data_IF_172523970409
#
_entry.id   IF_172523970409
#
_cell.length_a   1.000
_cell.length_b   1.000
_cell.length_c   1.000
_cell.angle_alpha   90.00
_cell.angle_beta   90.00
_cell.angle_gamma   90.00
#
_symmetry.space_group_name_H-M   'P 1'
#
loop_
_entity.id
_entity.type
_entity.pdbx_description
1 polymer ?
#
# COMPACT_ATOMS: atom_id res chain seq x y z
N UNK A 1 -35.80 -34.34 17.56
CA UNK A 1 -35.09 -33.30 15.93
C UNK A 1 -34.76 -32.27 16.15
N UNK A 2 -33.78 -31.56 16.36
CA UNK A 2 -33.11 -30.61 16.88
C UNK A 2 -33.48 -29.60 15.06
N UNK A 3 -34.40 -28.31 15.05
CA UNK A 3 -34.94 -27.88 14.04
C UNK A 3 -33.19 -26.90 13.52
N UNK A 4 -33.47 -26.23 12.58
CA UNK A 4 -32.13 -25.76 11.75
C UNK A 4 -31.49 -24.12 12.72
N UNK A 5 -32.32 -23.55 12.91
CA UNK A 5 -32.04 -22.46 14.27
C UNK A 5 -31.10 -23.12 15.60
N UNK A 6 -31.50 -24.12 16.10
CA UNK A 6 -31.24 -24.83 17.01
C UNK A 6 -29.89 -25.34 16.63
N UNK A 7 -29.86 -26.19 15.57
CA UNK A 7 -28.38 -26.54 14.72
C UNK A 7 -27.07 -25.45 14.49
N UNK A 8 -27.90 -24.49 14.48
CA UNK A 8 -26.96 -22.96 13.87
C UNK A 8 -26.20 -22.53 15.43
N UNK A 9 -27.16 -22.41 16.28
CA UNK A 9 -26.81 -22.24 17.95
C UNK A 9 -25.83 -23.22 18.30
N UNK A 10 -25.84 -24.16 18.11
CA UNK A 10 -25.13 -25.43 18.78
C UNK A 10 -23.77 -25.59 17.85
N UNK A 11 -23.57 -24.87 16.29
CA UNK A 11 -22.04 -24.80 16.01
C UNK A 11 -21.66 -23.78 16.41
N UNK A 12 -22.25 -22.44 16.46
CA UNK A 12 -21.60 -21.45 16.80
C UNK A 12 -21.30 -21.60 18.35
N UNK A 13 -21.73 -22.16 19.18
CA UNK A 13 -21.49 -22.02 20.40
C UNK A 13 -20.20 -23.37 20.96
N UNK A 14 -20.32 -24.42 19.92
CA UNK A 14 -19.23 -25.08 19.28
C UNK A 14 -17.46 -24.76 19.19
N UNK A 15 -18.02 -23.03 18.45
CA UNK A 15 -16.79 -22.88 17.68
C UNK A 15 -15.85 -22.26 18.58
N UNK A 16 -14.91 -22.57 18.34
CA UNK A 16 -13.53 -21.74 19.57
C UNK A 16 -12.47 -21.41 18.66
N UNK A 17 -11.72 -20.32 19.43
CA UNK A 17 -10.42 -19.92 18.85
C UNK A 17 -9.54 -20.80 18.39
N UNK A 18 -8.77 -21.65 17.49
CA UNK A 18 -7.91 -22.26 17.42
C UNK A 18 -6.43 -21.60 17.89
N UNK A 19 -6.86 -20.50 18.48
CA UNK A 19 -5.32 -19.59 18.93
C UNK A 19 -4.67 -18.83 17.69
N UNK A 20 -3.03 -17.99 18.05
CA UNK A 20 -3.22 -17.62 16.99
C UNK A 20 -1.39 -17.55 17.08
N UNK A 21 -0.80 -17.46 15.79
CA UNK A 21 0.38 -17.56 15.68
C UNK A 21 1.04 -16.42 14.76
N UNK A 22 2.87 -16.02 14.82
CA UNK A 22 2.93 -15.02 13.90
C UNK A 22 3.56 -15.84 12.61
N UNK A 23 3.22 -14.87 11.45
CA UNK A 23 3.20 -15.25 10.28
C UNK A 23 3.84 -14.37 9.94
N UNK A 24 5.35 -14.14 8.92
CA UNK A 24 5.53 -13.52 8.15
C UNK A 24 4.59 -12.46 7.27
N UNK A 25 4.45 -11.25 6.95
CA UNK A 25 3.39 -10.50 6.12
C UNK A 25 3.16 -10.77 4.88
N UNK A 26 4.69 -11.51 4.13
CA UNK A 26 4.73 -11.90 2.43
C UNK A 26 3.77 -12.93 2.53
N UNK A 27 3.93 -13.53 2.95
CA UNK A 27 3.04 -15.12 3.03
C UNK A 27 1.53 -14.94 3.88
N UNK A 28 1.50 -14.16 4.67
CA UNK A 28 0.16 -13.89 5.18
C UNK A 28 -1.18 -13.88 4.43
N UNK A 29 -1.91 -14.78 4.99
CA UNK A 29 -3.26 -15.11 4.32
C UNK A 29 -4.42 -15.46 4.95
N UNK A 30 -4.05 -15.14 6.34
CA UNK A 30 -5.49 -15.46 7.33
C UNK A 30 -6.04 -14.05 7.70
N UNK A 31 -6.79 -14.09 9.45
CA UNK A 31 -7.70 -13.60 9.66
C UNK A 31 -6.55 -12.75 10.56
N UNK A 32 -6.30 -11.89 10.69
CA UNK A 32 -5.58 -11.06 11.70
C UNK A 32 -5.69 -10.93 13.03
N UNK A 33 -4.93 -11.31 13.93
CA UNK A 33 -5.35 -11.27 15.43
C UNK A 33 -5.42 -9.81 16.38
N UNK A 34 -4.84 -8.87 15.80
CA UNK A 34 -4.56 -7.84 16.65
C UNK A 34 -4.90 -6.58 15.46
N UNK A 35 -5.47 -5.05 15.83
CA UNK A 35 -5.38 -4.01 15.48
C UNK A 35 -3.99 -3.74 14.72
N UNK A 36 -3.92 -3.11 13.73
CA UNK A 36 -2.41 -3.04 13.17
C UNK A 36 -2.10 -1.55 12.94
N UNK A 37 -1.54 -0.46 13.50
CA UNK A 37 -0.95 0.53 13.34
C UNK A 37 0.23 1.35 12.68
N UNK A 38 -0.06 1.99 11.74
CA UNK A 38 1.19 3.06 10.96
C UNK A 38 2.03 3.33 12.65
N UNK A 39 2.96 2.92 12.28
CA UNK A 39 4.16 3.29 12.96
C UNK A 39 5.03 4.87 13.09
N UNK A 40 4.83 5.44 11.48
CA UNK A 40 5.50 6.53 11.53
C UNK A 40 4.84 6.96 10.20
N UNK A 41 5.12 8.07 9.43
CA UNK A 41 3.92 8.83 8.30
C UNK A 41 4.39 8.30 7.15
N UNK A 42 3.61 7.86 5.79
CA UNK A 42 4.14 7.29 5.29
C UNK A 42 3.81 7.90 4.10
N UNK A 43 4.54 8.62 2.98
CA UNK A 43 5.69 8.28 2.90
C UNK A 43 6.36 9.00 4.24
N UNK A 44 7.70 8.68 4.71
CA UNK A 44 7.93 9.21 5.65
C UNK A 44 9.01 11.06 5.94
N UNK A 45 8.59 10.95 4.29
CA UNK A 45 9.25 12.53 3.06
C UNK A 45 8.62 12.93 2.79
N UNK A 46 8.37 14.35 2.19
CA UNK A 46 7.79 14.86 1.37
C UNK A 46 8.42 14.26 -0.21
N UNK A 47 7.88 14.25 -1.17
CA UNK A 47 9.13 13.65 -2.41
C UNK A 47 8.23 14.13 -3.64
N UNK A 48 9.08 13.96 -4.50
CA UNK A 48 8.46 14.45 -5.80
C UNK A 48 7.76 13.71 -6.34
N UNK A 49 6.07 13.73 -7.04
CA UNK A 49 5.27 12.83 -7.81
C UNK A 49 5.68 12.96 -9.25
N UNK A 50 6.96 13.37 -9.63
CA UNK A 50 6.88 13.43 -11.07
C UNK A 50 8.71 13.93 -11.18
N UNK A 51 9.23 13.66 -12.70
CA UNK A 51 10.59 14.20 -12.79
C UNK A 51 10.14 15.65 -13.31
N UNK A 52 10.99 16.28 -13.14
CA UNK A 52 10.77 18.13 -12.90
C UNK A 52 11.84 18.38 -12.14
N UNK A 53 11.18 20.58 -12.07
CA UNK A 53 12.03 21.23 -11.24
C UNK A 53 11.67 21.53 -10.07
N UNK A 54 12.08 21.24 -8.94
CA UNK A 54 11.54 21.58 -7.56
C UNK A 54 12.36 22.79 -7.20
N UNK A 55 11.47 23.68 -6.94
CA UNK A 55 11.36 25.42 -6.78
C UNK A 55 10.63 26.38 -5.86
N UNK A 56 10.48 27.68 -5.26
CA UNK A 56 9.39 28.12 -4.38
C UNK A 56 8.59 28.74 -5.26
N UNK A 57 7.19 27.98 -5.36
CA UNK A 57 6.00 28.27 -5.68
C UNK A 57 5.79 29.81 -5.82
N UNK A 58 6.10 30.64 -4.80
CA UNK A 58 5.82 32.40 -4.45
C UNK A 58 6.38 32.92 -5.15
N UNK A 59 7.85 32.61 -6.03
CA UNK A 59 8.55 33.34 -6.30
C UNK A 59 7.82 33.60 -7.95
N UNK A 60 7.13 32.48 -8.65
CA UNK A 60 6.40 32.48 -9.81
C UNK A 60 5.76 33.66 -9.66
N UNK A 61 4.57 33.61 -8.45
CA UNK A 61 3.49 34.58 -8.49
C UNK A 61 3.32 35.52 -9.99
N UNK A 62 4.39 36.35 -10.21
CA UNK A 62 3.97 37.46 -11.06
C UNK A 62 4.64 37.26 -12.60
N UNK A 63 5.22 35.83 -12.72
CA UNK A 63 5.56 35.34 -13.93
C UNK A 63 4.15 35.06 -14.85
N UNK A 64 4.50 35.71 -16.04
CA UNK A 64 3.60 35.50 -17.48
C UNK A 64 4.27 36.15 -18.44
N UNK A 65 3.73 35.18 -19.64
CA UNK A 65 4.27 35.30 -21.00
C UNK A 65 5.07 36.82 -21.19
N UNK A 66 5.17 38.21 -20.76
CA UNK A 66 5.79 39.24 -21.24
C UNK A 66 6.61 39.37 -19.63
N UNK A 67 6.72 38.64 -19.06
CA UNK A 67 7.34 38.86 -17.83
C UNK A 67 8.00 37.36 -17.26
N UNK A 68 9.02 36.86 -17.90
CA UNK A 68 9.38 35.38 -17.51
C UNK A 68 10.52 35.55 -16.33
N UNK A 69 10.22 34.55 -15.62
CA UNK A 69 11.45 34.86 -14.16
C UNK A 69 11.96 33.26 -14.49
N UNK A 70 13.87 33.96 -14.55
CA UNK A 70 15.09 32.83 -14.63
C UNK A 70 15.52 32.44 -13.20
N UNK A 71 15.41 31.19 -13.62
CA UNK A 71 15.95 30.12 -12.05
C UNK A 71 17.44 29.33 -12.72
N UNK A 72 18.22 29.40 -11.96
CA UNK A 72 19.56 29.10 -12.33
C UNK A 72 19.43 26.94 -11.94
N UNK A 73 20.08 26.68 -12.99
CA UNK A 73 19.22 24.87 -12.10
C UNK A 73 21.00 24.58 -12.02
N UNK A 74 20.64 24.34 -10.42
CA UNK A 74 21.99 24.28 -9.69
C UNK A 74 22.79 22.53 -10.02
N UNK A 75 21.94 21.11 -9.94
CA UNK A 75 22.32 20.36 -9.67
C UNK A 75 20.89 19.11 -10.04
N UNK A 76 21.32 18.11 -9.64
CA UNK A 76 20.13 16.73 -10.07
C UNK A 76 20.23 16.30 -8.55
N UNK A 77 18.69 15.93 -7.97
CA UNK A 77 18.52 15.71 -7.32
C UNK A 77 17.63 14.07 -6.74
N UNK A 78 18.44 12.78 -6.68
CA UNK A 78 17.63 11.48 -7.48
C UNK A 78 17.25 11.03 -6.26
N UNK A 79 16.15 10.20 -6.17
CA UNK A 79 15.76 8.98 -4.97
C UNK A 79 16.83 8.63 -4.69
N UNK A 80 17.05 8.50 -3.22
CA UNK A 80 17.98 8.04 -2.36
C UNK A 80 18.99 9.50 -2.04
N UNK A 81 18.59 10.22 -2.71
CA UNK A 81 20.08 11.36 -2.46
C UNK A 81 19.57 12.43 -1.23
N UNK A 82 20.31 13.02 -0.47
CA UNK A 82 19.89 13.93 0.65
C UNK A 82 20.13 15.31 -0.31
N UNK A 83 18.59 15.82 -0.20
CA UNK A 83 19.07 17.27 -0.51
C UNK A 83 19.45 18.49 -0.02
N UNK A 84 20.05 18.93 -1.16
CA UNK A 84 20.86 20.24 -0.20
C UNK A 84 19.74 21.25 0.33
N UNK A 85 20.58 22.36 1.32
CA UNK A 85 19.83 23.03 1.99
C UNK A 85 20.62 24.28 2.18
N UNK A 86 19.96 25.43 2.46
CA UNK A 86 20.18 26.77 2.23
C UNK A 86 20.10 27.51 0.37
N UNK A 87 19.06 26.82 0.06
CA UNK A 87 18.93 27.20 -1.16
C UNK A 87 18.40 28.39 -1.63
N UNK A 88 19.24 29.19 -2.32
CA UNK A 88 18.90 30.65 -2.74
C UNK A 88 17.27 30.88 -3.25
N UNK A 89 16.51 31.62 -3.38
CA UNK A 89 15.36 31.96 -4.45
C UNK A 89 15.36 31.63 -5.68
N UNK A 90 16.31 32.07 -6.16
CA UNK A 90 16.35 31.67 -7.76
C UNK A 90 17.17 30.86 -8.43
N UNK A 91 17.77 29.49 -7.24
CA UNK A 91 18.05 28.35 -7.58
C UNK A 91 17.00 27.27 -7.59
N UNK A 92 17.20 26.50 -8.85
CA UNK A 92 16.26 25.36 -8.84
C UNK A 92 17.06 23.95 -8.86
N UNK A 93 16.70 22.88 -8.90
CA UNK A 93 17.09 21.49 -9.08
C UNK A 93 16.02 20.93 -10.03
N UNK A 94 16.63 20.20 -11.02
CA UNK A 94 16.00 18.85 -11.62
C UNK A 94 15.87 17.98 -10.25
N UNK A 95 14.76 17.30 -10.49
CA UNK A 95 14.17 16.36 -9.42
C UNK A 95 13.49 15.33 -9.88
N UNK A 96 13.97 13.91 -9.65
CA UNK A 96 13.20 12.68 -9.87
C UNK A 96 12.59 11.99 -9.11
N UNK A 97 10.98 11.49 -9.96
CA UNK A 97 10.54 11.07 -9.14
C UNK A 97 10.57 10.26 -7.96
N UNK A 98 9.87 10.36 -6.81
CA UNK A 98 10.13 9.73 -5.33
C UNK A 98 11.44 10.35 -4.88
N UNK A 99 12.08 11.29 -5.33
CA UNK A 99 13.52 11.82 -4.36
C UNK A 99 12.93 12.99 -2.87
N UNK A 100 13.62 13.32 -2.52
CA UNK A 100 12.97 13.51 -0.89
C UNK A 100 13.00 15.16 -1.71
N UNK A 101 12.13 16.20 -1.06
CA UNK A 101 12.09 17.94 -1.80
C UNK A 101 12.99 18.21 -0.52
N UNK A 102 13.65 19.16 -0.77
CA UNK A 102 14.49 20.65 -0.12
C UNK A 102 13.10 20.89 0.53
N UNK A 103 13.69 21.26 1.85
CA UNK A 103 12.59 22.15 2.97
C UNK A 103 12.38 23.57 2.54
N UNK A 104 13.77 24.44 1.75
CA UNK A 104 13.60 25.36 1.62
C UNK A 104 12.21 25.38 -0.06
N UNK A 105 12.12 24.23 -0.83
CA UNK A 105 11.28 24.23 -1.99
C UNK A 105 9.57 23.54 -1.84
N UNK A 106 8.88 24.04 -2.73
CA UNK A 106 7.20 23.55 -2.35
C UNK A 106 6.69 23.17 -3.24
N UNK A 107 7.36 23.38 -4.11
CA UNK A 107 6.21 22.92 -5.76
C UNK A 107 7.51 21.56 -6.90
N UNK A 108 6.50 21.40 -7.78
CA UNK A 108 7.62 20.58 -8.73
C UNK A 108 6.89 21.35 -9.95
N UNK A 109 7.68 21.55 -10.82
CA UNK A 109 7.27 21.82 -12.39
C UNK A 109 7.64 20.71 -13.00
N UNK A 110 6.37 20.24 -13.60
CA UNK A 110 7.10 18.74 -14.46
C UNK A 110 7.98 19.51 -15.99
N UNK A 111 8.91 17.94 -16.03
CA UNK A 111 9.99 18.31 -16.77
C UNK A 111 9.49 19.03 -18.87
N UNK A 112 8.23 18.21 -18.81
CA UNK A 112 7.91 18.82 -20.18
C UNK A 112 6.83 20.42 -20.03
N UNK A 113 7.26 21.38 -19.34
CA UNK A 113 6.55 22.45 -18.78
C UNK A 113 8.10 22.96 -18.52
N UNK A 114 8.95 23.03 -18.64
CA UNK A 114 9.88 23.47 -18.35
C UNK A 114 10.65 23.67 -19.18
N UNK A 115 10.89 25.17 -19.99
CA UNK A 115 11.51 25.75 -20.77
C UNK A 115 13.06 26.37 -20.63
N UNK A 116 14.20 25.36 -20.76
CA UNK A 116 15.38 25.24 -20.41
C UNK A 116 16.29 26.16 -21.51
N UNK A 117 17.18 27.52 -20.99
CA UNK A 117 17.68 27.97 -22.02
C UNK A 117 19.56 27.67 -21.46
N UNK A 118 20.29 28.08 -22.52
CA UNK A 118 21.88 28.28 -21.68
C UNK A 118 22.78 29.53 -21.87
N UNK A 119 23.37 30.20 -20.59
CA UNK A 119 23.60 31.35 -20.60
C UNK A 119 25.05 31.13 -20.19
N UNK A 120 26.51 31.74 -20.76
CA UNK A 120 27.66 31.67 -20.26
C UNK A 120 28.05 29.92 -19.39
N UNK A 121 26.97 29.08 -20.04
CA UNK A 121 28.04 28.23 -19.52
C UNK A 121 27.08 27.32 -17.99
N UNK A 122 25.92 28.10 -17.88
CA UNK A 122 25.13 27.78 -17.32
C UNK A 122 23.43 27.44 -17.56
N UNK A 123 22.61 26.75 -17.49
CA UNK A 123 21.58 26.04 -17.51
C UNK A 123 20.55 27.16 -16.50
N UNK A 124 19.41 27.60 -17.24
CA UNK A 124 18.43 28.23 -16.83
C UNK A 124 17.17 28.01 -17.05
N UNK A 125 16.07 27.70 -16.11
CA UNK A 125 14.45 27.57 -16.60
C UNK A 125 14.08 28.82 -16.43
N UNK A 126 13.48 28.68 -17.54
CA UNK A 126 12.34 30.25 -17.64
C UNK A 126 10.86 29.85 -17.31
N UNK A 127 10.20 30.47 -16.44
CA UNK A 127 8.75 30.35 -16.25
C UNK A 127 8.05 31.54 -16.54
N UNK A 128 6.97 31.23 -17.06
CA UNK A 128 5.97 32.02 -17.61
C UNK A 128 4.84 31.94 -17.08
N UNK A 129 4.25 31.09 -16.63
CA UNK A 129 3.29 30.92 -15.99
C UNK A 129 3.54 31.11 -13.89
N UNK A 130 2.41 31.29 -13.39
CA UNK A 130 2.51 31.02 -11.70
C UNK A 130 2.64 29.66 -11.93
N UNK A 131 3.37 29.19 -10.70
CA UNK A 131 3.34 27.73 -10.39
C UNK A 131 2.47 27.86 -9.52
N UNK A 132 1.21 26.72 -8.89
CA UNK A 132 0.61 26.16 -7.59
C UNK A 132 1.78 25.59 -6.68
N UNK A 133 1.84 26.25 -5.19
CA UNK A 133 2.10 25.39 -4.32
C UNK A 133 1.73 24.41 -4.26
N UNK A 134 2.64 23.18 -3.58
CA UNK A 134 2.43 21.98 -3.07
C UNK A 134 1.88 21.15 -4.90
N UNK A 135 2.23 21.14 -5.92
CA UNK A 135 2.10 21.33 -7.25
C UNK A 135 2.91 20.32 -7.29
N UNK A 136 2.61 18.91 -7.93
CA UNK A 136 3.61 17.67 -7.47
C UNK A 136 4.17 17.22 -6.62
N UNK A 137 3.83 17.41 -5.43
CA UNK A 137 4.54 17.28 -4.89
C UNK A 137 3.83 16.13 -3.59
N UNK A 138 4.21 14.91 -3.41
CA UNK A 138 3.73 14.04 -2.39
C UNK A 138 4.21 14.18 -0.98
N UNK A 139 2.75 14.13 -0.59
CA UNK A 139 3.39 15.18 0.95
C UNK A 139 3.68 13.86 2.38
N UNK A 140 4.50 13.83 3.12
CA UNK A 140 4.56 13.15 3.83
C UNK A 140 3.55 12.42 5.11
N UNK A 141 3.47 11.33 5.12
CA UNK A 141 2.00 10.64 6.07
C UNK A 141 0.51 11.34 5.08
N UNK A 142 0.88 11.16 3.50
CA UNK A 142 -0.21 11.40 2.33
C UNK A 142 -1.06 10.22 2.44
N UNK A 143 -0.67 9.00 2.67
CA UNK A 143 -0.91 7.81 2.81
C UNK A 143 -1.41 6.93 4.00
N UNK A 144 -0.70 6.95 4.99
CA UNK A 144 -0.69 6.96 6.47
C UNK A 144 0.07 8.14 7.66
N UNK A 145 -0.79 8.27 8.26
CA UNK A 145 -0.13 9.26 9.33
C UNK A 145 0.14 8.27 10.38
N UNK A 146 1.13 9.02 11.37
CA UNK A 146 1.41 7.40 12.65
C UNK A 146 -0.09 7.36 13.66
N UNK A 147 0.15 6.56 13.96
CA UNK A 147 -1.08 5.90 14.57
C UNK A 147 -2.25 5.49 14.04
N UNK A 148 -2.35 6.04 12.73
CA UNK A 148 -3.88 4.97 11.10
C UNK A 148 -3.60 4.11 11.92
N UNK A 149 -5.01 3.14 11.25
CA UNK A 149 -5.35 1.62 11.04
C UNK A 149 -4.63 1.50 10.00
N UNK A 150 -3.98 0.64 9.96
CA UNK A 150 -3.69 -0.53 8.85
C UNK A 150 -4.87 -1.30 8.57
N UNK A 151 -4.44 -2.16 9.50
CA UNK A 151 -6.22 -3.16 9.57
C UNK A 151 -6.22 -3.90 10.69
N UNK A 152 -7.62 -3.94 10.84
CA UNK A 152 -8.24 -4.20 11.84
C UNK A 152 -8.67 -5.74 12.41
N UNK A 153 -8.37 -5.96 13.96
CA UNK A 153 -9.09 -7.49 14.11
C UNK A 153 -9.50 -7.92 13.59
N UNK A 154 -9.71 -8.81 13.46
CA UNK A 154 -11.01 -10.01 12.71
C UNK A 154 -10.63 -9.83 11.11
N UNK A 155 -10.47 -9.18 10.17
CA UNK A 155 -10.04 -8.87 9.26
C UNK A 155 -9.23 -9.62 8.43
N UNK A 156 -10.00 -10.29 6.75
CA UNK A 156 -8.75 -10.91 6.29
C UNK A 156 -7.81 -10.35 6.23
N UNK A 157 -6.51 -10.64 5.60
CA UNK A 157 -5.10 -9.95 5.09
C UNK A 157 -5.14 -10.47 3.69
N UNK A 158 -5.08 -9.04 2.87
CA UNK A 158 -5.02 -9.23 1.81
C UNK A 158 -3.62 -8.95 1.09
N UNK A 159 -3.21 -8.97 -0.29
CA UNK A 159 -2.59 -8.26 -1.23
C UNK A 159 -2.17 -6.52 -0.66
N UNK A 160 -2.95 -5.86 -0.71
CA UNK A 160 -3.30 -4.61 -0.76
C UNK A 160 -2.83 -4.58 1.12
N UNK A 161 -3.50 -4.80 1.86
CA UNK A 161 -3.03 -4.77 3.46
C UNK A 161 -1.27 -4.88 3.52
N UNK A 162 -0.54 -5.95 3.10
CA UNK A 162 0.62 -6.34 2.72
C UNK A 162 1.11 -4.95 2.07
N UNK A 163 0.95 -4.28 1.55
CA UNK A 163 1.68 -3.10 1.11
C UNK A 163 1.65 -2.24 2.37
N UNK A 164 0.73 -1.76 2.94
CA UNK A 164 0.46 -0.62 4.19
C UNK A 164 1.77 -1.44 5.00
N UNK A 165 1.69 -2.48 5.85
CA UNK A 165 2.18 -3.02 6.66
C UNK A 165 3.86 -3.20 6.15
N UNK A 166 4.17 -3.42 4.57
CA UNK A 166 5.36 -3.40 4.35
C UNK A 166 6.15 -1.61 4.48
N UNK A 167 5.78 -1.49 3.68
CA UNK A 167 6.10 0.62 4.03
C UNK A 167 5.97 0.89 5.36
N UNK A 168 5.17 0.76 6.30
CA UNK A 168 5.62 0.74 7.54
C UNK A 168 6.69 -0.30 8.42
N UNK A 169 7.30 -1.40 7.68
CA UNK A 169 8.59 -1.44 8.08
C UNK A 169 8.43 -3.14 8.77
N UNK A 170 6.92 -3.41 8.83
CA UNK A 170 6.20 -4.87 9.60
C UNK A 170 6.48 -6.33 8.86
N UNK A 171 7.07 -6.77 9.08
CA UNK A 171 7.83 -7.98 8.99
C UNK A 171 6.82 -9.28 9.34
N UNK A 172 6.45 -9.53 10.44
CA UNK A 172 5.48 -10.24 11.08
C UNK A 172 4.39 -9.48 11.35
N UNK A 173 3.49 -10.17 11.66
CA UNK A 173 1.66 -10.03 12.03
C UNK A 173 1.34 -11.28 12.98
N UNK A 174 0.64 -11.36 13.87
CA UNK A 174 -0.21 -11.96 15.12
C UNK A 174 -1.09 -12.29 13.93
N UNK A 175 -1.52 -13.07 13.19
CA UNK A 175 -2.71 -14.03 13.09
C UNK A 175 -3.65 -15.18 13.35
N UNK A 176 -4.77 -15.64 14.08
CA UNK A 176 -5.57 -16.81 13.85
C UNK A 176 -5.11 -17.79 13.51
N UNK A 177 -4.96 -18.66 13.99
CA UNK A 177 -4.31 -20.13 13.37
C UNK A 177 -5.55 -20.45 12.66
N UNK A 178 -5.34 -21.22 11.38
CA UNK A 178 -6.22 -21.65 10.14
C UNK A 178 -6.73 -22.96 11.35
N UNK A 179 -8.13 -23.65 10.83
CA UNK A 179 -8.54 -24.70 11.46
C UNK A 179 -8.01 -25.53 10.05
N UNK A 180 -7.71 -26.99 10.92
CA UNK A 180 -8.05 -28.86 9.57
C UNK A 180 -9.34 -28.86 9.49
N UNK A 181 -9.64 -29.18 8.59
CA UNK A 181 -11.50 -28.86 8.32
C UNK A 181 -11.92 -30.79 8.25
N UNK A 182 -12.21 -31.41 9.01
CA UNK A 182 -12.89 -32.88 8.75
C UNK A 182 -14.08 -32.55 7.98
N UNK A 183 -13.60 -33.60 6.46
CA UNK A 183 -14.80 -33.92 6.06
C UNK A 183 -16.10 -35.07 5.88
N UNK A 184 -16.49 -35.66 6.28
CA UNK A 184 -17.03 -36.55 6.46
C UNK A 184 -18.39 -36.51 5.72
N UNK A 185 -17.91 -37.69 4.84
CA UNK A 185 -19.60 -38.51 3.74
C UNK A 185 -20.34 -39.56 4.08
N UNK A 186 -21.48 -39.41 4.71
CA UNK A 186 -22.38 -40.43 4.95
C UNK A 186 -23.32 -40.62 4.27
N UNK A 187 -24.07 -42.21 4.33
CA UNK A 187 -24.64 -42.73 3.23
C UNK A 187 -24.46 -44.39 2.82
N UNK A 188 -25.23 -44.95 2.66
CA UNK A 188 -25.50 -46.46 2.38
C UNK A 188 -25.18 -46.18 1.14
N UNK A 189 -25.47 -45.43 0.36
CA UNK A 189 -25.23 -45.58 -1.15
C UNK A 189 -24.48 -45.29 -2.12
N UNK A 190 -23.48 -44.63 -0.75
CA UNK A 190 -21.91 -44.34 -1.37
C UNK A 190 -21.15 -45.46 -1.21
N UNK A 191 -21.98 -46.90 -0.36
CA UNK A 191 -20.91 -48.19 -0.26
C UNK A 191 -20.34 -48.91 -1.40
N UNK A 192 -19.80 -48.76 -2.05
CA UNK A 192 -19.36 -49.61 -3.30
C UNK A 192 -19.66 -50.75 -3.77
N UNK A 193 -19.92 -51.65 -2.68
CA UNK A 193 -20.00 -53.16 -3.13
C UNK A 193 -21.71 -53.06 -2.94
N UNK A 194 -22.29 -52.24 -3.07
CA UNK A 194 -24.04 -52.22 -3.24
C UNK A 194 -24.47 -52.30 -4.75
N UNK A 195 -24.99 -52.80 -5.09
CA UNK A 195 -25.22 -52.58 -6.79
C UNK A 195 -26.28 -51.63 -7.32
N UNK A 196 -26.66 -50.73 -6.17
CA UNK A 196 -27.37 -49.31 -6.06
C UNK A 196 -26.63 -48.14 -5.35
N UNK A 197 -25.41 -48.54 -5.80
CA UNK A 197 -24.00 -47.60 -5.26
C UNK A 197 -24.10 -46.26 -6.07
N UNK A 198 -24.03 -45.20 -5.66
CA UNK A 198 -23.62 -43.85 -6.37
C UNK A 198 -22.47 -43.52 -5.98
N UNK A 199 -21.72 -42.79 -6.96
CA UNK A 199 -20.14 -42.23 -6.86
C UNK A 199 -20.71 -40.75 -5.77
N UNK A 200 -19.65 -40.71 -4.54
CA UNK A 200 -19.55 -40.13 -3.86
C UNK A 200 -18.92 -38.92 -4.42
N UNK A 201 -19.74 -37.43 -5.09
CA UNK A 201 -19.92 -36.50 -5.40
C UNK A 201 -19.23 -35.12 -4.27
N UNK A 202 -20.28 -34.92 -3.16
CA UNK A 202 -19.94 -34.14 -2.42
C UNK A 202 -18.69 -34.15 -1.20
N UNK A 203 -18.20 -35.15 -1.04
CA UNK A 203 -16.65 -35.36 -1.04
C UNK A 203 -16.05 -34.15 -1.35
N UNK A 204 -15.65 -34.42 -2.80
CA UNK A 204 -14.65 -33.62 -3.64
C UNK A 204 -15.08 -32.46 -3.78
N UNK A 205 -16.34 -32.21 -4.08
CA UNK A 205 -17.08 -31.30 -4.33
C UNK A 205 -16.30 -29.74 -2.73
N UNK A 206 -16.75 -30.59 -1.61
CA UNK A 206 -16.76 -29.82 -0.19
C UNK A 206 -14.93 -29.61 0.03
N UNK A 207 -14.30 -30.63 -0.18
CA UNK A 207 -12.76 -30.74 -0.34
C UNK A 207 -12.41 -29.14 -1.77
N UNK A 208 -12.58 -29.98 -2.56
CA UNK A 208 -12.40 -28.07 -3.53
C UNK A 208 -13.13 -26.83 -3.03
N UNK A 209 -13.69 -26.73 -2.39
CA UNK A 209 -14.49 -25.35 -1.55
C UNK A 209 -13.74 -25.39 -0.74
N UNK A 210 -13.53 -26.21 0.81
CA UNK A 210 -12.24 -25.61 1.19
C UNK A 210 -10.95 -25.32 0.98
N UNK A 211 -10.57 -26.09 -0.06
CA UNK A 211 -8.99 -25.83 -0.48
C UNK A 211 -9.30 -24.00 -1.10
N UNK A 212 -10.38 -23.67 -2.07
CA UNK A 212 -10.28 -22.89 -2.57
C UNK A 212 -10.52 -21.33 -1.12
N UNK A 213 -10.87 -21.75 0.08
CA UNK A 213 -10.61 -20.53 0.76
C UNK A 213 -9.05 -20.31 1.67
N UNK A 214 -8.02 -21.57 1.13
CA UNK A 214 -6.89 -21.56 1.79
C UNK A 214 -6.86 -22.33 2.97
N UNK A 215 -7.76 -23.37 2.95
CA UNK A 215 -7.90 -24.23 4.31
C UNK A 215 -6.97 -25.66 3.65
N UNK A 216 -6.97 -26.13 4.68
CA UNK A 216 -6.51 -27.36 5.03
C UNK A 216 -7.41 -28.21 5.61
N UNK A 217 -8.00 -29.38 4.68
CA UNK A 217 -8.74 -30.64 4.72
C UNK A 217 -8.76 -31.92 4.80
N UNK A 218 -9.12 -32.43 5.50
CA UNK A 218 -9.05 -34.22 5.21
C UNK A 218 -10.31 -34.83 5.34
N UNK A 219 -10.51 -36.21 4.02
CA UNK A 219 -11.75 -37.08 4.05
C UNK A 219 -11.48 -38.12 5.26
#
# INVERSE_FOLDING_TARGET
MKNYTEALQIIEEAVSSFGTEEVDVRSANGVIADDIFSSHPVPSFSNSAMDGYCLKSSITDKACSDNHIEFQVKGSIFAGDEPPSNIKDFDVYEIMTGAKMPDDMDTVLPVEKGKLIEKDGSKFLLINEPVKKNANVRKSGEDFQKDDLILSKGSLINDHHKIGMIMNNISSVKAFRKPLIGILTTGNELNRTSSSSIPNSNGPFLESAVQSMGLECTM
#
